data_IF_930528644985
#
_entry.id   IF_930528644985
#
_cell.length_a   1.000
_cell.length_b   1.000
_cell.length_c   1.000
_cell.angle_alpha   90.00
_cell.angle_beta   90.00
_cell.angle_gamma   90.00
#
_symmetry.space_group_name_H-M   'P 1'
#
loop_
_entity.id
_entity.type
_entity.pdbx_description
1 polymer ?
#
# COMPACT_ATOMS: atom_id res chain seq x y z
N UNK A 1 26.86 8.70 0.59
CA UNK A 1 26.50 9.61 1.65
C UNK A 1 24.94 9.21 1.94
N UNK A 2 24.40 8.45 2.47
CA UNK A 2 22.74 8.23 2.64
C UNK A 2 21.94 9.22 3.68
N UNK A 3 21.14 10.09 2.83
CA UNK A 3 20.13 10.46 3.84
C UNK A 3 19.17 9.40 4.77
N UNK A 4 19.37 10.12 5.75
CA UNK A 4 18.52 9.62 6.65
C UNK A 4 17.70 10.24 6.86
N UNK A 5 16.23 9.96 5.81
CA UNK A 5 15.34 10.35 6.44
C UNK A 5 14.95 10.33 7.62
N UNK A 6 14.41 10.77 8.62
CA UNK A 6 13.74 11.46 9.90
C UNK A 6 12.22 11.12 9.19
N UNK A 7 11.48 9.81 9.02
CA UNK A 7 10.44 9.86 8.91
C UNK A 7 9.45 10.26 10.49
N UNK A 8 8.97 11.32 10.45
CA UNK A 8 7.40 11.04 11.87
C UNK A 8 6.94 9.95 11.49
N UNK A 9 7.05 9.39 12.50
CA UNK A 9 5.51 7.73 12.73
C UNK A 9 4.97 8.41 11.92
N UNK A 10 4.36 7.69 10.67
CA UNK A 10 3.34 7.89 9.73
C UNK A 10 2.07 7.33 10.63
N UNK A 11 0.63 8.26 10.57
CA UNK A 11 -0.38 8.10 11.12
C UNK A 11 -1.31 6.97 9.97
N UNK A 12 -1.18 5.66 11.11
CA UNK A 12 -2.01 4.62 10.04
C UNK A 12 -3.21 4.93 10.96
N UNK A 13 -4.37 5.23 10.31
CA UNK A 13 -5.63 5.62 10.72
C UNK A 13 -6.83 4.50 10.27
N UNK A 14 -7.81 4.30 11.53
CA UNK A 14 -9.06 3.52 11.10
C UNK A 14 -9.94 4.24 10.13
N UNK A 15 -10.35 3.63 8.83
CA UNK A 15 -11.54 4.74 8.28
C UNK A 15 -12.70 4.79 9.10
N UNK A 16 -13.04 6.25 9.02
CA UNK A 16 -14.01 7.03 9.27
C UNK A 16 -14.77 8.11 8.97
N UNK A 17 -15.72 7.80 8.60
CA UNK A 17 -16.20 9.20 7.48
C UNK A 17 -16.14 10.60 7.14
N UNK A 18 -15.96 11.18 8.29
CA UNK A 18 -15.10 12.75 8.77
C UNK A 18 -13.73 12.40 8.27
N UNK A 19 -12.89 11.81 7.47
CA UNK A 19 -11.98 11.47 6.82
C UNK A 19 -12.05 12.05 5.39
N UNK A 20 -12.91 11.77 5.12
CA UNK A 20 -13.54 11.74 3.68
C UNK A 20 -13.70 13.18 3.08
N UNK A 21 -12.77 12.98 1.58
CA UNK A 21 -12.49 14.48 0.97
C UNK A 21 -10.96 14.90 1.91
N UNK A 22 -10.20 14.64 2.82
CA UNK A 22 -9.03 15.30 3.06
C UNK A 22 -7.82 14.79 2.25
N UNK A 23 -7.08 15.68 1.66
CA UNK A 23 -6.09 15.91 0.58
C UNK A 23 -4.56 15.14 1.16
N UNK A 24 -4.48 15.01 2.61
CA UNK A 24 -3.50 14.74 3.31
C UNK A 24 -4.05 13.41 3.63
N UNK A 25 -4.88 12.57 3.51
CA UNK A 25 -4.84 11.13 3.71
C UNK A 25 -4.84 10.46 2.35
N UNK A 26 -4.43 9.32 2.47
CA UNK A 26 -4.09 7.92 1.88
C UNK A 26 -5.01 7.64 2.29
N UNK A 27 -6.31 6.46 0.99
CA UNK A 27 -6.71 5.41 1.74
C UNK A 27 -6.35 4.33 0.88
N UNK A 28 -5.81 3.34 1.68
CA UNK A 28 -4.89 2.04 1.26
C UNK A 28 -6.30 0.98 1.76
N UNK A 29 -6.22 0.27 0.52
CA UNK A 29 -7.47 -1.13 0.49
C UNK A 29 -8.29 -0.30 -0.51
N UNK A 30 -9.38 -1.16 0.00
CA UNK A 30 -10.82 -1.34 -0.91
C UNK A 30 -12.05 -0.80 -0.10
N UNK A 31 -12.41 0.22 -0.65
CA UNK A 31 -13.74 0.70 0.14
C UNK A 31 -15.12 -0.07 -0.31
N UNK A 32 -16.08 0.37 0.77
CA UNK A 32 -17.29 -0.11 0.09
C UNK A 32 -17.89 0.56 -0.69
N UNK A 33 -18.03 1.86 -1.48
CA UNK A 33 -18.27 2.28 -2.55
C UNK A 33 -17.12 3.53 -2.68
N UNK A 34 -16.77 3.25 -4.24
CA UNK A 34 -15.61 4.26 -5.26
C UNK A 34 -15.75 5.49 -4.72
N UNK A 35 -17.34 5.85 -4.93
CA UNK A 35 -18.21 7.28 -5.68
C UNK A 35 -17.91 8.15 -4.30
N UNK A 36 -17.04 7.80 -2.89
CA UNK A 36 -16.73 8.56 -1.85
C UNK A 36 -15.71 9.42 -1.83
N UNK A 37 -14.79 8.54 -3.11
CA UNK A 37 -13.06 9.13 -2.98
C UNK A 37 -13.19 9.52 -4.39
N UNK A 38 -13.57 10.10 -5.03
CA UNK A 38 -13.44 11.12 -6.54
C UNK A 38 -12.71 11.80 -6.13
N UNK A 39 -11.41 12.02 -6.73
CA UNK A 39 -10.01 12.89 -6.74
C UNK A 39 -9.57 12.82 -5.41
N UNK A 40 -9.73 11.85 -4.52
CA UNK A 40 -8.89 11.62 -3.51
C UNK A 40 -8.21 10.62 -3.84
N UNK A 41 -7.08 10.78 -2.82
CA UNK A 41 -5.29 9.52 -3.18
C UNK A 41 -5.90 7.74 -2.54
N UNK A 42 -7.04 7.46 -4.13
CA UNK A 42 -7.40 6.40 -3.42
C UNK A 42 -6.34 5.42 -3.94
N UNK A 43 -5.42 4.93 -3.26
CA UNK A 43 -4.14 3.92 -3.99
C UNK A 43 -4.80 2.46 -4.03
N UNK A 44 -5.59 1.82 -3.38
CA UNK A 44 -6.77 0.54 -3.74
C UNK A 44 -6.06 -0.84 -3.59
N UNK A 45 -4.75 -0.84 -2.86
CA UNK A 45 -3.85 -1.66 -2.41
C UNK A 45 -4.51 -2.37 -1.27
N UNK A 46 -5.32 -3.57 -2.07
CA UNK A 46 -5.92 -4.32 -0.91
C UNK A 46 -4.86 -5.57 -0.73
N UNK A 47 -5.11 -6.46 0.39
CA UNK A 47 -4.39 -7.61 0.17
C UNK A 47 -5.32 -8.76 -0.98
N UNK A 48 -4.38 -9.29 -1.88
CA UNK A 48 -5.05 -9.96 -2.57
C UNK A 48 -5.05 -11.74 -1.68
N UNK A 49 -4.85 -12.15 -0.86
CA UNK A 49 -4.87 -13.21 0.45
C UNK A 49 -6.15 -12.86 0.93
N UNK A 50 -7.31 -13.68 1.25
CA UNK A 50 -7.89 -13.56 2.33
C UNK A 50 -8.15 -14.66 3.12
N UNK A 51 -8.58 -14.86 4.24
CA UNK A 51 -8.77 -16.20 5.01
C UNK A 51 -10.51 -15.74 5.06
N UNK A 52 -11.20 -14.91 4.54
CA UNK A 52 -12.57 -14.52 4.97
C UNK A 52 -13.05 -15.48 3.00
N UNK A 53 -14.23 -16.01 3.07
CA UNK A 53 -14.84 -16.31 1.86
C UNK A 53 -14.80 -14.22 1.25
N UNK A 54 -14.10 -13.94 -0.06
CA UNK A 54 -14.43 -12.78 -0.63
C UNK A 54 -14.16 -13.17 -2.19
N UNK A 55 -15.48 -12.33 -2.67
CA UNK A 55 -15.18 -12.48 -4.57
C UNK A 55 -13.90 -11.72 -4.63
N UNK A 56 -13.51 -11.23 -4.18
CA UNK A 56 -12.80 -9.67 -4.72
C UNK A 56 -11.23 -10.25 -4.12
N UNK A 57 -11.11 -11.62 -3.73
CA UNK A 57 -9.33 -11.72 -3.16
C UNK A 57 -8.78 -12.78 -4.42
N UNK A 58 -7.56 -12.37 -5.18
CA UNK A 58 -7.69 -13.42 -5.85
C UNK A 58 -7.23 -15.11 -5.34
N UNK A 59 -6.85 -14.80 -4.09
CA UNK A 59 -6.19 -16.52 -3.47
C UNK A 59 -6.72 -16.38 -2.01
N UNK A 60 -7.59 -17.83 -2.05
CA UNK A 60 -7.65 -18.07 -0.39
C UNK A 60 -6.52 -18.58 0.80
N UNK A 61 -6.90 -18.19 1.80
CA UNK A 61 -5.43 -18.65 2.89
C UNK A 61 -6.94 -19.67 3.96
N UNK A 62 -6.09 -20.05 5.13
CA UNK A 62 -6.33 -20.48 6.00
C UNK A 62 -6.84 -19.80 7.51
N UNK A 63 -5.95 -18.74 7.70
CA UNK A 63 -6.33 -17.89 8.62
C UNK A 63 -5.33 -16.76 8.27
N UNK A 64 -5.02 -15.77 9.10
CA UNK A 64 -5.36 -14.16 9.00
C UNK A 64 -3.38 -14.29 8.86
N UNK A 65 -2.52 -15.01 9.23
CA UNK A 65 -0.83 -14.83 10.16
C UNK A 65 -0.94 -15.44 8.57
N UNK A 66 -1.25 -16.51 7.68
CA UNK A 66 -0.78 -17.45 6.32
C UNK A 66 -0.92 -16.21 5.56
N UNK A 67 -2.59 -14.89 5.32
CA UNK A 67 -2.73 -14.17 4.47
C UNK A 67 -1.71 -13.19 4.93
N UNK A 68 -1.48 -12.77 5.30
CA UNK A 68 0.05 -11.88 5.80
C UNK A 68 1.32 -12.52 5.97
N UNK A 69 1.67 -13.74 5.91
CA UNK A 69 2.94 -14.44 5.31
C UNK A 69 2.91 -14.58 3.93
N UNK A 70 1.62 -14.76 2.97
CA UNK A 70 1.59 -14.72 1.19
C UNK A 70 1.63 -13.58 0.94
N UNK A 71 1.24 -12.46 1.34
CA UNK A 71 1.22 -11.26 1.45
C UNK A 71 2.65 -10.62 1.29
N UNK A 72 3.37 -10.81 2.32
CA UNK A 72 4.63 -10.13 2.33
C UNK A 72 5.68 -10.95 1.19
N UNK A 73 5.53 -12.22 1.30
CA UNK A 73 6.30 -13.06 -0.17
C UNK A 73 5.60 -12.81 -1.61
N UNK A 74 4.83 -12.46 -1.85
CA UNK A 74 4.68 -11.65 -2.57
C UNK A 74 4.60 -10.72 -2.99
N UNK A 75 4.58 -9.52 -2.24
CA UNK A 75 5.09 -7.68 -2.43
C UNK A 75 6.80 -7.60 -2.46
N UNK A 76 7.49 -8.95 -1.62
CA UNK A 76 8.97 -9.40 -1.74
C UNK A 76 8.95 -9.33 -3.74
N UNK A 77 8.38 -11.10 -4.32
CA UNK A 77 8.47 -10.86 -5.54
C UNK A 77 8.55 -9.74 -6.36
N UNK A 78 7.14 -8.91 -6.26
CA UNK A 78 7.38 -7.87 -7.04
C UNK A 78 8.64 -7.03 -7.07
N UNK A 79 8.96 -6.67 -5.80
CA UNK A 79 10.00 -5.70 -5.71
C UNK A 79 11.35 -6.64 -6.45
N UNK A 80 11.67 -7.36 -6.38
CA UNK A 80 12.82 -8.10 -6.96
C UNK A 80 12.44 -8.54 -8.77
N UNK A 81 11.31 -8.03 -8.92
CA UNK A 81 10.71 -8.06 -10.20
C UNK A 81 11.05 -6.88 -10.92
N UNK A 82 10.94 -5.68 -10.20
CA UNK A 82 11.30 -4.34 -10.53
C UNK A 82 12.77 -4.30 -10.33
N UNK A 83 13.59 -4.38 -9.38
CA UNK A 83 14.92 -4.49 -9.14
C UNK A 83 15.66 -5.16 -10.24
N UNK A 84 14.98 -6.61 -10.57
CA UNK A 84 16.17 -7.08 -11.91
C UNK A 84 15.56 -6.58 -13.33
N UNK A 85 14.63 -5.38 -13.79
CA UNK A 85 14.01 -4.99 -15.03
C UNK A 85 12.96 -6.05 -15.58
N UNK A 86 12.89 -7.51 -15.01
CA UNK A 86 11.87 -8.51 -15.39
C UNK A 86 10.23 -7.83 -14.59
N UNK A 87 10.03 -6.95 -15.40
CA UNK A 87 8.60 -6.21 -15.16
C UNK A 87 7.51 -7.33 -16.08
N UNK A 88 7.78 -7.98 -17.16
CA UNK A 88 7.26 -8.45 -18.02
C UNK A 88 6.82 -9.91 -17.76
N UNK A 89 7.34 -10.11 -16.60
CA UNK A 89 7.11 -11.77 -15.88
C UNK A 89 5.82 -11.44 -14.98
N UNK A 90 5.54 -9.82 -14.65
CA UNK A 90 4.43 -10.08 -13.75
C UNK A 90 3.01 -9.64 -14.42
N UNK A 91 2.16 -10.93 -14.24
CA UNK A 91 0.59 -10.59 -14.51
C UNK A 91 0.40 -8.82 -14.95
N UNK A 92 -1.06 -9.00 -15.48
CA UNK A 92 -1.57 -7.06 -15.67
C UNK A 92 -1.38 -6.41 -14.11
N UNK A 93 -2.19 -7.34 -13.60
CA UNK A 93 -2.75 -7.09 -12.29
C UNK A 93 -1.60 -6.56 -11.21
N UNK A 94 -0.81 -7.62 -11.58
CA UNK A 94 0.32 -7.43 -10.14
C UNK A 94 1.25 -6.00 -10.59
N UNK A 95 1.69 -6.08 -11.97
CA UNK A 95 2.32 -5.14 -12.97
C UNK A 95 1.40 -3.85 -11.98
N UNK A 96 -0.03 -3.43 -12.07
CA UNK A 96 -0.81 -2.44 -12.27
C UNK A 96 -0.14 -2.23 -10.19
N UNK A 97 -0.39 -3.24 -9.44
CA UNK A 97 -0.11 -3.16 -8.43
C UNK A 97 1.06 -2.73 -7.86
N UNK A 98 2.18 -2.99 -8.43
CA UNK A 98 3.16 -2.39 -8.11
C UNK A 98 3.86 -0.79 -9.18
N UNK A 99 2.76 -0.67 -9.53
CA UNK A 99 2.68 0.98 -10.23
C UNK A 99 2.02 1.92 -8.80
N UNK A 100 1.12 1.19 -7.95
CA UNK A 100 0.33 2.08 -7.35
C UNK A 100 0.97 1.67 -5.71
N UNK A 101 1.95 1.06 -5.81
CA UNK A 101 2.64 1.01 -5.04
C UNK A 101 3.82 1.73 -4.97
N UNK A 102 4.48 1.72 -6.04
CA UNK A 102 5.59 2.86 -6.05
C UNK A 102 5.66 4.46 -6.11
N UNK A 103 3.80 4.47 -6.34
CA UNK A 103 3.39 5.84 -6.09
C UNK A 103 3.07 6.11 -4.86
N UNK A 104 2.61 5.21 -4.20
CA UNK A 104 2.28 5.53 -2.86
C UNK A 104 4.23 5.93 -1.96
N UNK A 105 4.66 5.10 -2.15
CA UNK A 105 6.15 5.71 -1.98
C UNK A 105 6.67 6.54 -2.32
N UNK A 106 6.38 7.18 -3.31
CA UNK A 106 6.49 8.80 -3.97
C UNK A 106 5.80 9.53 -2.89
N UNK A 107 4.53 9.09 -2.53
CA UNK A 107 3.83 10.71 -2.02
C UNK A 107 4.10 10.52 -0.27
N UNK A 108 4.52 9.19 -0.01
CA UNK A 108 4.99 8.98 1.15
C UNK A 108 6.39 9.95 1.23
N UNK A 109 8.24 9.86 0.42
CA UNK A 109 9.08 9.95 0.30
C UNK A 109 9.02 12.06 0.41
N UNK A 110 7.71 12.03 -0.47
CA UNK A 110 7.58 14.20 -0.44
C UNK A 110 6.90 14.37 0.46
N UNK A 111 6.46 13.79 1.75
CA UNK A 111 5.98 14.39 3.02
C UNK A 111 5.06 15.11 2.81
N UNK A 112 3.89 14.36 1.46
CA UNK A 112 2.82 15.52 1.18
C UNK A 112 1.29 14.88 2.13
N UNK A 113 1.42 13.72 2.72
CA UNK A 113 0.66 13.11 3.38
C UNK A 113 0.84 12.72 4.82
N UNK A 114 -0.42 12.68 5.83
CA UNK A 114 -0.55 12.98 7.01
C UNK A 114 -0.66 11.47 7.50
N UNK A 115 -0.96 11.00 6.86
CA UNK A 115 -1.58 9.24 7.14
C UNK A 115 -1.73 8.61 6.10
N UNK A 116 -2.02 6.79 6.55
CA UNK A 116 -3.03 6.35 6.05
C UNK A 116 -3.84 5.85 6.55
N UNK A 117 -5.30 5.81 5.59
CA UNK A 117 -6.09 4.83 6.12
C UNK A 117 -6.49 3.47 6.14
N UNK A 118 -6.85 2.96 6.64
CA UNK A 118 -6.72 1.66 6.63
C UNK A 118 -8.24 1.23 7.19
N UNK A 119 -8.92 0.18 6.09
CA UNK A 119 -10.09 -0.40 6.09
C UNK A 119 -10.41 -1.60 6.62
N UNK A 120 -8.94 -1.95 7.59
CA UNK A 120 -9.42 -3.47 8.28
C UNK A 120 -9.89 -3.49 9.68
N UNK A 121 -10.91 -4.06 10.19
CA UNK A 121 -11.61 -4.04 11.48
C UNK A 121 -11.18 -3.58 12.54
N UNK A 122 -9.50 -3.92 12.88
CA UNK A 122 -9.42 -3.47 13.86
C UNK A 122 -8.45 -2.88 14.29
N UNK A 123 -8.44 -1.65 13.76
CA UNK A 123 -6.83 -0.85 13.70
C UNK A 123 -6.84 0.29 15.32
N UNK A 124 -7.67 -0.22 16.24
CA UNK A 124 -7.49 0.48 17.55
C UNK A 124 -5.89 -0.42 18.09
N UNK A 125 -5.26 -0.73 17.60
CA UNK A 125 -3.89 -1.76 18.50
C UNK A 125 -3.12 -1.50 16.99
N UNK A 126 -2.81 -0.64 16.35
CA UNK A 126 -1.75 -0.49 15.48
C UNK A 126 -0.85 0.73 15.87
N UNK A 127 -0.57 0.80 16.65
CA UNK A 127 0.79 1.37 16.87
C UNK A 127 2.23 0.87 15.82
N UNK A 128 3.05 1.88 15.45
CA UNK A 128 3.96 0.90 14.78
C UNK A 128 4.96 0.24 15.75
N UNK A 129 4.87 -0.73 16.34
CA UNK A 129 5.60 -1.13 16.95
C UNK A 129 6.53 -1.98 16.69
N UNK A 130 7.49 -1.68 16.70
CA UNK A 130 8.85 -2.20 16.06
C UNK A 130 8.92 -3.77 16.16
N UNK A 131 8.82 -4.69 14.86
CA UNK A 131 8.98 -5.79 15.12
C UNK A 131 8.13 -6.58 14.86
N UNK A 132 6.42 -5.81 14.79
CA UNK A 132 5.09 -6.91 14.58
C UNK A 132 4.11 -6.28 13.78
N UNK A 133 4.27 -6.30 12.40
CA UNK A 133 3.23 -5.67 11.42
C UNK A 133 1.90 -6.71 11.77
N UNK A 134 0.93 -5.90 11.99
CA UNK A 134 -0.49 -6.31 12.22
C UNK A 134 -1.73 -6.04 11.19
N UNK A 135 -1.36 -5.53 10.43
CA UNK A 135 -2.55 -4.92 9.40
C UNK A 135 -1.82 -4.87 8.08
N UNK A 136 -2.54 -5.04 6.97
CA UNK A 136 -1.98 -4.86 5.46
C UNK A 136 -1.33 -3.57 5.03
N UNK A 137 -2.01 -2.39 5.56
CA UNK A 137 -1.78 -0.89 5.21
C UNK A 137 0.09 -0.80 5.71
N UNK A 138 0.15 -1.33 7.00
CA UNK A 138 1.56 -1.19 8.06
C UNK A 138 3.23 -2.02 7.10
N UNK A 139 2.27 -3.50 6.42
CA UNK A 139 3.26 -4.00 5.48
C UNK A 139 3.49 -3.35 4.04
N UNK A 140 2.56 -2.70 3.54
CA UNK A 140 2.61 -1.73 2.69
C UNK A 140 3.32 -0.80 3.32
N UNK A 141 3.50 0.09 4.12
CA UNK A 141 4.22 1.40 4.37
C UNK A 141 5.65 0.74 4.81
N UNK A 142 5.97 -0.47 5.90
CA UNK A 142 6.96 -0.88 5.73
C UNK A 142 7.77 -1.03 4.51
N UNK A 143 7.05 -2.02 3.16
CA UNK A 143 7.45 -1.59 1.98
C UNK A 143 7.82 -0.55 1.24
N UNK A 144 6.95 0.37 1.39
CA UNK A 144 7.67 2.07 0.94
C UNK A 144 8.50 2.28 1.48
N UNK A 145 8.91 2.25 2.59
CA UNK A 145 9.70 2.77 3.56
C UNK A 145 11.07 2.41 3.08
N UNK A 146 10.92 1.12 2.56
CA UNK A 146 12.39 -0.02 2.55
C UNK A 146 12.87 0.38 1.33
N UNK A 147 11.45 0.87 0.24
CA UNK A 147 11.91 0.81 -1.58
C UNK A 147 12.70 2.75 -1.14
N UNK A 148 12.04 3.24 -0.75
CA UNK A 148 12.77 4.56 -0.53
C UNK A 148 14.37 4.38 -0.04
N UNK A 149 14.47 3.89 1.05
CA UNK A 149 15.42 4.26 1.82
C UNK A 149 16.52 3.06 0.78
N UNK A 150 16.32 2.55 0.28
CA UNK A 150 17.19 1.74 -0.93
C UNK A 150 17.25 2.26 -2.09
N UNK A 151 16.95 3.71 -2.09
CA UNK A 151 17.11 4.31 -3.62
C UNK A 151 15.71 3.76 -4.98
N UNK A 152 15.54 2.26 -4.71
CA UNK A 152 14.68 1.87 -5.74
C UNK A 152 13.89 2.31 -6.32
N UNK A 153 13.20 3.48 -5.62
CA UNK A 153 12.15 4.51 -5.88
C UNK A 153 13.13 6.05 -6.50
N UNK A 154 12.53 6.49 -7.73
CA UNK A 154 12.74 7.69 -8.13
C UNK A 154 11.82 8.66 -7.52
N UNK A 155 12.23 9.65 -6.44
CA UNK A 155 10.83 10.38 -5.81
C UNK A 155 10.39 11.51 -6.60
N UNK A 156 11.45 11.96 -7.97
CA UNK A 156 11.14 12.86 -9.18
C UNK A 156 10.49 12.46 -9.95
N UNK A 157 9.80 10.43 -10.13
CA UNK A 157 9.41 10.03 -11.52
C UNK A 157 8.17 10.85 -11.19
N UNK A 158 7.63 11.17 -12.23
CA UNK A 158 6.63 12.55 -12.11
C UNK A 158 5.62 11.47 -13.62
N UNK A 159 5.80 10.15 -13.73
CA UNK A 159 5.23 9.38 -14.62
C UNK A 159 3.67 9.46 -14.23
N UNK A 160 2.98 10.20 -14.37
CA UNK A 160 1.20 9.30 -14.39
C UNK A 160 0.68 8.65 -14.04
N UNK A 161 0.40 8.02 -13.07
CA UNK A 161 -0.33 6.89 -12.91
C UNK A 161 -1.70 6.91 -13.45
N UNK A 162 -1.87 6.63 -14.46
CA UNK A 162 -2.97 6.18 -15.15
C UNK A 162 -4.65 5.76 -14.03
N UNK A 163 -4.77 6.47 -12.92
CA UNK A 163 -5.73 5.77 -12.36
C UNK A 163 -7.59 5.48 -12.82
N UNK A 164 -7.03 6.43 -14.40
CA UNK A 164 -8.60 6.13 -15.06
C UNK A 164 -8.97 4.96 -15.97
N UNK A 165 -7.86 3.88 -16.58
CA UNK A 165 -7.88 2.73 -16.98
C UNK A 165 -7.62 1.39 -16.24
N UNK A 166 -8.96 1.34 -15.87
CA UNK A 166 -8.95 -0.50 -16.03
C UNK A 166 -10.41 -0.75 -14.86
N UNK A 167 -11.55 -0.07 -14.84
CA UNK A 167 -12.68 -0.75 -14.31
C UNK A 167 -13.39 -2.41 -15.57
#
# INVERSE_FOLDING_TARGET
MGVLFQFDDMNILKFKDGYIGNPRLVYCGRPRKDEYYCQQLLIGLGNPYSWRNSKKAKFKVKNLAESLSEYRKWLWKLICCYRDRNLDKLHPWEFRYWQLMKHLAIVIAKGNIDGLVCFCREIHNYLPVKGQEKCHTQILYSACLYLIDSGLVDVNDESEIDLGSLW
#
